data_IF_897796474701
#
_entry.id   IF_897796474701
#
_cell.length_a   1.000
_cell.length_b   1.000
_cell.length_c   1.000
_cell.angle_alpha   90.00
_cell.angle_beta   90.00
_cell.angle_gamma   90.00
#
_symmetry.space_group_name_H-M   'P 1'
#
loop_
_entity.id
_entity.type
_entity.pdbx_description
1 polymer ?
#
# COMPACT_ATOMS: atom_id res chain seq x y z
N UNK A 1 16.44 10.83 6.77
CA UNK A 1 15.48 10.67 6.08
C UNK A 1 15.42 9.56 4.83
N UNK A 2 14.55 8.57 4.66
CA UNK A 2 14.43 7.68 3.92
C UNK A 2 14.49 8.36 2.51
N UNK A 3 15.07 7.90 1.61
CA UNK A 3 14.69 8.14 0.08
C UNK A 3 13.34 7.49 0.16
N UNK A 4 12.69 7.76 -1.32
CA UNK A 4 11.10 7.21 -1.46
C UNK A 4 10.93 7.69 -2.67
N UNK A 5 10.23 6.42 -3.65
CA UNK A 5 9.64 6.92 -4.60
C UNK A 5 8.21 7.90 -5.16
N UNK A 6 7.64 8.48 -4.25
CA UNK A 6 7.01 9.10 -4.09
C UNK A 6 7.45 10.90 -4.71
N UNK A 7 8.74 10.81 -4.26
CA UNK A 7 9.79 12.16 -4.51
C UNK A 7 9.49 12.02 -6.00
N UNK A 8 9.77 10.83 -6.92
CA UNK A 8 9.89 11.11 -8.57
C UNK A 8 8.10 11.64 -8.90
N UNK A 9 7.35 11.19 -8.09
CA UNK A 9 5.86 10.84 -8.56
C UNK A 9 5.85 12.85 -8.51
N UNK A 10 6.19 13.22 -7.32
CA UNK A 10 5.59 14.61 -7.33
C UNK A 10 6.59 16.05 -7.59
N UNK A 11 7.78 15.22 -8.24
CA UNK A 11 8.83 16.02 -9.43
C UNK A 11 8.41 16.15 -10.38
N UNK A 12 7.73 15.16 -11.36
CA UNK A 12 6.89 14.78 -12.26
C UNK A 12 5.92 15.77 -12.25
N UNK A 13 4.90 15.66 -11.00
CA UNK A 13 3.79 16.57 -11.38
C UNK A 13 4.24 17.82 -11.24
N UNK A 14 5.45 18.41 -10.14
CA UNK A 14 6.09 19.80 -10.43
C UNK A 14 5.65 20.73 -11.50
N UNK A 15 6.62 19.48 -12.55
CA UNK A 15 7.37 19.38 -13.95
C UNK A 15 5.81 20.02 -14.87
N UNK A 16 4.71 19.16 -14.16
CA UNK A 16 3.50 19.60 -15.24
C UNK A 16 2.89 20.27 -15.60
N UNK A 17 2.88 20.92 -16.75
CA UNK A 17 2.00 22.83 -17.13
C UNK A 17 0.53 22.58 -16.72
N UNK A 18 -0.03 21.76 -16.81
CA UNK A 18 -1.31 21.86 -15.86
C UNK A 18 -1.61 20.92 -14.56
N UNK A 19 -0.50 21.44 -13.33
CA UNK A 19 -1.15 20.58 -12.56
C UNK A 19 -1.61 21.70 -11.40
N UNK A 20 -2.72 20.40 -11.14
CA UNK A 20 -3.59 20.46 -9.95
C UNK A 20 -2.98 20.25 -9.05
N UNK A 21 -3.88 20.65 -7.69
CA UNK A 21 -3.05 20.68 -6.19
C UNK A 21 -3.41 18.90 -5.92
N UNK A 22 -2.22 18.26 -5.76
CA UNK A 22 -1.79 17.34 -5.09
C UNK A 22 -2.13 16.51 -4.37
N UNK A 23 -3.00 15.37 -3.79
CA UNK A 23 -3.81 14.88 -2.68
C UNK A 23 -2.58 13.46 -2.46
N UNK A 24 -2.11 13.29 -1.26
CA UNK A 24 -1.61 12.44 -1.16
C UNK A 24 -2.05 11.43 -0.26
N UNK A 25 -2.81 10.39 -0.69
CA UNK A 25 -3.64 8.91 0.61
C UNK A 25 -2.83 8.24 0.91
N UNK A 26 -2.64 7.51 1.68
CA UNK A 26 -2.59 6.37 2.46
C UNK A 26 -2.01 5.86 3.69
N UNK A 27 -1.78 4.66 3.92
CA UNK A 27 -2.03 4.79 5.73
C UNK A 27 -1.62 5.24 6.23
N UNK A 28 -1.61 5.18 7.72
CA UNK A 28 -1.32 6.19 8.47
C UNK A 28 0.45 5.65 8.81
N UNK A 29 1.14 6.59 9.19
CA UNK A 29 2.39 6.65 9.55
C UNK A 29 3.63 5.81 8.55
N UNK A 30 2.81 5.76 6.80
CA UNK A 30 3.68 5.21 5.85
C UNK A 30 4.73 6.61 5.45
N UNK A 31 4.62 7.55 6.46
CA UNK A 31 5.62 8.85 6.23
C UNK A 31 4.91 10.07 5.22
N UNK A 32 3.74 10.38 4.76
CA UNK A 32 3.18 10.80 4.20
C UNK A 32 4.16 12.64 4.18
N UNK A 33 3.39 12.78 5.42
CA UNK A 33 3.58 14.27 5.36
C UNK A 33 5.44 14.62 5.73
N UNK A 34 6.29 13.74 6.23
CA UNK A 34 7.54 13.72 6.11
C UNK A 34 8.25 13.71 4.58
N UNK A 35 7.71 12.91 3.67
CA UNK A 35 8.04 12.74 2.12
C UNK A 35 7.73 15.05 1.78
N UNK A 36 6.60 14.96 2.20
CA UNK A 36 5.68 16.35 1.49
C UNK A 36 6.68 17.53 2.27
N UNK A 37 6.95 17.55 3.71
CA UNK A 37 7.63 18.51 3.66
C UNK A 37 9.05 18.76 3.37
N UNK A 38 9.92 17.59 3.95
CA UNK A 38 11.66 17.16 2.37
C UNK A 38 10.78 17.95 1.39
N UNK A 39 10.36 17.27 0.68
CA UNK A 39 10.00 17.41 -0.89
C UNK A 39 10.05 19.26 -1.23
N UNK A 40 8.80 19.77 -0.35
CA UNK A 40 8.45 21.44 -0.36
C UNK A 40 9.68 22.46 0.05
N UNK A 41 10.41 21.70 1.17
CA UNK A 41 11.83 22.50 1.48
C UNK A 41 12.66 22.66 0.33
N UNK A 42 13.04 21.67 0.01
CA UNK A 42 14.16 20.94 -1.08
C UNK A 42 13.70 21.73 -2.60
N UNK A 43 12.10 22.01 -3.00
CA UNK A 43 12.01 22.67 -3.98
C UNK A 43 11.38 23.79 -4.30
N UNK A 44 11.05 24.62 -3.05
CA UNK A 44 10.36 25.57 -2.57
C UNK A 44 10.98 26.57 -1.98
N UNK A 45 10.43 28.20 -1.97
CA UNK A 45 11.45 29.29 -1.12
C UNK A 45 11.20 29.01 0.13
N UNK A 46 9.80 28.94 -0.08
CA UNK A 46 8.80 29.24 1.11
C UNK A 46 7.92 27.71 1.32
N UNK A 47 7.39 27.54 1.83
CA UNK A 47 6.13 26.65 2.72
C UNK A 47 5.79 27.00 3.95
N UNK A 48 4.28 26.65 3.44
CA UNK A 48 3.54 27.16 4.29
C UNK A 48 2.83 25.57 4.82
N UNK A 49 2.70 25.48 5.94
CA UNK A 49 2.39 24.05 6.47
C UNK A 49 0.95 24.05 7.61
N UNK A 50 0.21 23.98 7.19
CA UNK A 50 -1.01 23.93 8.33
C UNK A 50 -1.66 22.47 8.40
N UNK A 51 -1.29 21.95 9.59
CA UNK A 51 -1.69 20.55 10.24
C UNK A 51 -3.29 20.75 10.55
N UNK A 52 -4.52 20.42 9.84
CA UNK A 52 -5.78 20.69 10.24
C UNK A 52 -5.67 19.50 12.10
N UNK A 53 -5.44 18.50 12.44
CA UNK A 53 -5.32 17.63 13.26
C UNK A 53 -4.72 18.38 14.60
N UNK A 54 -3.92 18.84 14.24
CA UNK A 54 -3.48 19.34 15.67
C UNK A 54 -3.57 20.69 15.97
N UNK A 55 -3.81 21.15 14.67
CA UNK A 55 -4.29 23.03 14.83
C UNK A 55 -5.46 23.13 14.08
N UNK A 56 -6.51 22.46 15.14
CA UNK A 56 -7.91 23.26 14.57
C UNK A 56 -8.40 24.66 14.59
N UNK A 57 -7.57 25.58 15.11
CA UNK A 57 -8.09 26.87 15.16
C UNK A 57 -7.46 27.24 13.32
N UNK A 58 -6.68 26.49 12.38
CA UNK A 58 -6.20 26.80 10.88
C UNK A 58 -7.38 26.41 10.16
N UNK A 59 -8.74 25.37 10.73
CA UNK A 59 -9.72 25.48 9.98
C UNK A 59 -10.24 27.20 9.71
N UNK A 60 -10.29 27.89 10.75
CA UNK A 60 -10.74 29.20 10.50
C UNK A 60 -10.08 30.29 9.32
N UNK A 61 -8.99 29.53 8.64
CA UNK A 61 -8.54 30.28 7.49
C UNK A 61 -9.59 30.30 6.14
N UNK A 62 -9.99 29.21 6.38
CA UNK A 62 -11.05 28.37 5.47
C UNK A 62 -12.64 28.60 5.34
N UNK A 63 -12.86 29.36 6.69
CA UNK A 63 -14.44 29.95 7.04
C UNK A 63 -14.51 30.94 5.86
N UNK A 64 -15.86 30.99 5.61
CA UNK A 64 -16.59 31.71 4.76
C UNK A 64 -16.07 32.04 2.98
N UNK A 65 -15.83 32.64 2.46
CA UNK A 65 -15.47 32.57 1.03
C UNK A 65 -14.19 31.47 0.59
N UNK A 66 -13.87 31.03 -0.26
CA UNK A 66 -13.03 30.08 -0.14
C UNK A 66 -11.97 30.52 -1.91
N UNK A 67 -12.22 31.52 -2.07
CA UNK A 67 -11.24 32.07 -2.79
C UNK A 67 -9.85 32.48 -2.41
N UNK A 68 -9.21 32.49 -3.33
CA UNK A 68 -7.66 31.68 -2.84
C UNK A 68 -7.33 33.19 -2.23
N UNK A 69 -7.32 34.68 -2.74
CA UNK A 69 -6.87 35.74 -2.03
C UNK A 69 -7.58 36.01 -0.60
N UNK A 70 -8.91 36.04 -0.33
CA UNK A 70 -8.99 35.82 1.37
C UNK A 70 -8.37 34.81 1.66
N UNK A 71 -8.22 32.75 1.80
CA UNK A 71 -7.82 32.14 1.97
C UNK A 71 -6.22 33.21 1.99
N UNK A 72 -5.66 33.31 1.52
CA UNK A 72 -4.41 33.94 1.87
C UNK A 72 -4.04 34.50 2.44
N UNK A 73 -4.60 36.23 2.48
CA UNK A 73 -4.93 36.88 3.47
C UNK A 73 -5.29 36.47 5.17
N UNK A 74 -5.98 35.43 4.93
CA UNK A 74 -6.45 34.95 6.01
C UNK A 74 -5.18 34.63 7.36
N UNK A 75 -5.11 33.36 6.10
CA UNK A 75 -3.23 32.96 7.08
C UNK A 75 -2.11 33.67 6.74
N UNK A 76 -2.37 35.12 6.16
CA UNK A 76 -0.67 35.90 6.12
C UNK A 76 -1.23 36.65 7.65
N UNK A 77 -2.14 37.06 8.41
CA UNK A 77 -2.92 37.86 9.54
C UNK A 77 -2.55 36.46 10.37
N UNK A 78 -2.85 35.44 10.12
CA UNK A 78 -2.90 34.34 11.32
C UNK A 78 -1.83 33.38 11.76
N UNK A 79 -0.69 33.86 10.57
CA UNK A 79 0.50 32.92 10.65
C UNK A 79 1.91 33.63 11.04
N UNK A 80 2.49 33.93 11.91
CA UNK A 80 3.75 34.63 12.30
C UNK A 80 4.96 34.38 10.90
N UNK A 81 5.53 35.60 10.59
CA UNK A 81 6.55 35.29 9.62
C UNK A 81 6.47 34.41 8.36
N UNK A 82 5.45 34.18 7.76
CA UNK A 82 5.21 33.62 6.48
C UNK A 82 4.91 34.43 5.63
N UNK A 83 5.89 34.20 4.17
CA UNK A 83 5.73 35.17 3.18
C UNK A 83 4.67 34.35 2.11
N UNK A 84 3.84 35.05 1.29
CA UNK A 84 3.53 34.16 -0.15
C UNK A 84 4.16 34.85 -1.40
N UNK A 85 4.58 33.65 -2.20
CA UNK A 85 5.56 34.61 -2.87
C UNK A 85 4.59 33.48 -4.60
N UNK A 86 4.15 34.20 -5.33
CA UNK A 86 3.87 33.57 -5.99
C UNK A 86 4.45 32.65 -7.25
N UNK A 87 4.42 31.13 -7.13
CA UNK A 87 5.04 29.99 -7.76
C UNK A 87 6.08 29.40 -7.28
N UNK A 88 6.52 30.32 -5.76
CA UNK A 88 7.51 30.37 -5.05
C UNK A 88 7.38 29.99 -3.74
N UNK A 89 5.98 29.41 -3.42
CA UNK A 89 5.33 28.78 -2.15
C UNK A 89 4.88 27.84 -2.21
N UNK A 90 4.96 27.10 -1.33
CA UNK A 90 4.43 25.46 -1.18
C UNK A 90 3.23 25.93 -0.46
N UNK A 91 1.90 25.26 -0.06
CA UNK A 91 1.26 25.33 0.81
C UNK A 91 1.20 23.73 0.85
N UNK A 92 1.09 23.33 1.98
CA UNK A 92 1.07 22.19 2.78
C UNK A 92 -0.29 21.59 3.29
N UNK A 93 -0.91 20.93 3.25
CA UNK A 93 -2.24 21.07 4.08
C UNK A 93 -2.00 19.33 4.84
N UNK A 94 -2.01 19.13 5.82
CA UNK A 94 -2.06 18.05 6.50
C UNK A 94 -3.17 17.68 6.84
N UNK A 95 -3.34 15.98 7.02
CA UNK A 95 -4.72 15.52 7.06
C UNK A 95 -6.33 16.70 7.07
N UNK A 96 -6.02 16.72 5.47
CA UNK A 96 -7.01 17.61 4.75
C UNK A 96 -8.10 17.17 4.91
N UNK A 97 -8.82 15.76 5.49
CA UNK A 97 -9.71 15.58 5.71
C UNK A 97 -10.61 16.08 7.44
N UNK A 98 -9.24 16.67 8.15
CA UNK A 98 -10.15 17.20 9.04
C UNK A 98 -10.90 18.92 9.10
N UNK A 99 -10.30 18.87 7.10
CA UNK A 99 -11.07 20.77 6.99
C UNK A 99 -12.08 20.45 5.97
N UNK A 100 -12.87 20.35 5.68
CA UNK A 100 -13.51 19.76 4.13
C UNK A 100 -13.72 20.74 3.38
N UNK A 101 -13.74 22.48 4.07
CA UNK A 101 -13.59 23.14 3.36
C UNK A 101 -12.17 23.51 2.81
N UNK A 102 -11.01 23.15 3.63
CA UNK A 102 -9.99 23.31 3.15
C UNK A 102 -9.75 22.39 1.10
N UNK A 103 -10.30 21.49 1.51
CA UNK A 103 -10.57 20.23 0.69
C UNK A 103 -11.44 21.48 -0.44
N UNK A 104 -12.46 21.56 -0.36
CA UNK A 104 -13.01 22.48 -1.36
C UNK A 104 -12.63 23.60 -1.63
N UNK A 105 -11.52 24.36 -1.46
CA UNK A 105 -10.95 25.26 -1.47
C UNK A 105 -9.88 24.72 -2.74
N UNK A 106 -9.11 23.43 -3.08
CA UNK A 106 -8.56 23.16 -3.81
C UNK A 106 -9.02 23.48 -5.35
N UNK A 107 -10.19 23.62 -5.62
CA UNK A 107 -10.74 23.65 -6.66
C UNK A 107 -10.52 25.53 -6.95
N UNK A 108 -10.30 26.32 -6.50
CA UNK A 108 -10.20 27.65 -6.52
C UNK A 108 -8.83 27.31 -6.63
N UNK A 109 -7.81 26.99 -5.77
CA UNK A 109 -6.13 27.33 -6.07
C UNK A 109 -6.01 26.56 -7.72
N UNK A 110 -6.86 25.21 -7.77
CA UNK A 110 -6.68 24.65 -9.25
C UNK A 110 -6.44 25.88 -9.95
N UNK A 111 -7.85 26.46 -10.19
CA UNK A 111 -8.00 27.96 -10.84
C UNK A 111 -7.03 28.85 -11.53
N UNK A 112 -6.87 29.34 -9.61
CA UNK A 112 -5.96 30.38 -9.55
C UNK A 112 -4.43 30.10 -10.32
N UNK A 113 -3.89 29.17 -10.31
CA UNK A 113 -2.18 28.86 -10.32
C UNK A 113 -1.40 29.82 -9.31
N UNK A 114 -1.88 30.05 -8.71
CA UNK A 114 -0.08 31.56 -8.35
C UNK A 114 0.20 30.35 -7.34
N UNK A 115 -0.13 29.05 -6.62
CA UNK A 115 0.11 28.56 -5.53
C UNK A 115 0.47 27.31 -5.20
N UNK A 116 1.06 26.49 -5.54
CA UNK A 116 1.47 25.08 -5.50
C UNK A 116 0.70 24.06 -4.37
N UNK A 117 0.06 23.33 -4.05
CA UNK A 117 -0.76 22.56 -3.33
C UNK A 117 -0.83 21.14 -3.02
N UNK A 118 0.08 20.74 -1.90
CA UNK A 118 0.08 19.62 -1.44
C UNK A 118 -0.68 18.91 -0.08
N UNK A 119 -1.53 18.13 -0.40
CA UNK A 119 -2.46 18.19 0.79
C UNK A 119 -1.69 16.09 0.98
N UNK A 120 -2.08 15.99 2.29
CA UNK A 120 -1.98 14.72 2.63
C UNK A 120 -3.18 14.39 3.52
N UNK A 121 -3.51 12.69 3.57
CA UNK A 121 -5.16 12.24 4.47
C UNK A 121 -4.74 10.73 4.55
N UNK A 122 -4.61 10.26 5.77
CA UNK A 122 -4.60 9.42 6.41
C UNK A 122 -5.57 8.16 5.77
N UNK A 123 -7.09 9.42 6.14
CA UNK A 123 -8.19 8.26 5.62
C UNK A 123 -9.08 9.01 4.52
N UNK A 124 -8.86 9.38 3.66
CA UNK A 124 -9.16 10.18 2.43
C UNK A 124 -10.02 9.06 1.76
N UNK A 125 -11.27 8.39 1.68
CA UNK A 125 -11.84 7.67 1.00
C UNK A 125 -12.83 7.07 2.01
N UNK A 126 -12.35 7.32 3.24
CA UNK A 126 -13.50 6.54 4.20
C UNK A 126 -14.45 7.34 4.75
N UNK A 127 -15.40 7.09 3.36
CA UNK A 127 -16.70 8.24 3.70
C UNK A 127 -17.84 6.89 4.80
N UNK A 128 -18.71 7.40 5.62
CA UNK A 128 -19.88 6.74 5.98
C UNK A 128 -19.60 6.48 7.34
N UNK A 129 -18.61 7.06 8.03
CA UNK A 129 -18.36 6.75 9.58
C UNK A 129 -17.80 7.99 10.53
N UNK A 130 -18.30 9.15 9.47
CA UNK A 130 -18.73 10.46 10.82
C UNK A 130 -20.30 10.61 11.39
N UNK A 131 -19.95 11.17 12.39
CA UNK A 131 -20.96 11.90 12.95
C UNK A 131 -22.52 12.52 11.82
N UNK A 132 -23.45 12.55 12.28
CA UNK A 132 -24.36 13.24 11.41
C UNK A 132 -24.33 14.86 11.48
N UNK A 133 -22.90 15.36 12.43
CA UNK A 133 -22.96 16.62 12.24
C UNK A 133 -21.90 16.77 11.15
N UNK A 134 -20.76 15.77 11.05
CA UNK A 134 -19.59 16.18 10.11
C UNK A 134 -20.41 15.55 8.83
N UNK A 135 -21.14 14.64 9.04
CA UNK A 135 -21.77 14.24 7.44
C UNK A 135 -22.66 15.31 6.86
N UNK A 136 -22.63 16.10 7.40
CA UNK A 136 -23.96 17.62 7.00
C UNK A 136 -22.29 18.47 6.22
N UNK A 137 -21.97 19.11 6.92
CA UNK A 137 -20.51 19.52 7.02
C UNK A 137 -20.18 19.29 5.70
N UNK A 138 -19.89 18.12 5.64
CA UNK A 138 -19.28 17.42 4.57
C UNK A 138 -20.10 17.40 3.07
N UNK A 139 -21.44 17.37 3.04
CA UNK A 139 -22.35 17.28 2.45
C UNK A 139 -22.37 18.65 1.56
N UNK A 140 -22.18 20.04 2.59
CA UNK A 140 -22.17 21.17 2.10
C UNK A 140 -20.94 21.83 1.61
N UNK A 141 -19.43 20.51 1.95
CA UNK A 141 -18.55 20.87 1.19
C UNK A 141 -18.34 20.07 0.09
N UNK A 142 -18.34 20.92 -1.04
CA UNK A 142 -18.48 20.20 -2.67
C UNK A 142 -16.82 19.57 -2.84
N UNK A 143 -16.37 18.18 -3.42
CA UNK A 143 -15.77 17.50 -3.50
C UNK A 143 -15.36 18.03 -4.99
N UNK A 144 -13.64 18.45 -4.93
CA UNK A 144 -13.47 19.26 -6.03
C UNK A 144 -13.13 18.15 -7.27
N UNK A 145 -14.22 17.63 -7.49
CA UNK A 145 -13.72 16.62 -8.50
C UNK A 145 -13.27 17.28 -9.86
N UNK A 146 -12.68 16.44 -10.38
CA UNK A 146 -11.67 17.18 -11.61
C UNK A 146 -10.24 18.19 -11.17
N UNK A 147 -10.30 18.74 -10.29
CA UNK A 147 -9.41 20.08 -9.93
C UNK A 147 -8.28 19.57 -8.65
N UNK A 148 -8.41 18.12 -8.49
CA UNK A 148 -6.85 17.22 -7.32
C UNK A 148 -6.21 16.49 -8.60
N UNK A 149 -5.29 16.35 -8.04
CA UNK A 149 -4.31 14.97 -8.57
C UNK A 149 -4.14 13.60 -7.42
N UNK A 150 -4.66 13.19 -7.60
CA UNK A 150 -4.79 11.93 -6.14
C UNK A 150 -3.39 10.98 -6.51
N UNK A 151 -2.80 10.53 -5.58
CA UNK A 151 -1.65 9.48 -5.66
C UNK A 151 -1.64 8.92 -4.33
N UNK A 152 -1.17 7.40 -4.31
CA UNK A 152 -1.72 6.55 -3.13
C UNK A 152 -0.11 6.42 -3.17
N UNK A 153 0.09 6.93 -1.78
CA UNK A 153 2.07 6.45 -0.77
C UNK A 153 1.17 5.15 -0.19
N UNK A 154 2.52 4.04 -0.35
CA UNK A 154 2.45 3.23 0.38
C UNK A 154 3.53 2.86 1.80
N UNK A 155 3.63 2.16 2.44
CA UNK A 155 4.76 1.54 3.03
C UNK A 155 5.92 1.60 2.41
N UNK A 156 6.84 1.72 2.49
CA UNK A 156 8.35 1.24 2.15
C UNK A 156 8.46 0.12 1.19
N UNK A 157 8.28 0.00 -0.06
CA UNK A 157 8.38 -1.20 -0.61
C UNK A 157 9.96 -1.82 -0.40
N UNK A 158 10.29 -3.00 -1.08
CA UNK A 158 11.29 -3.95 -1.04
C UNK A 158 12.48 -3.19 -1.44
N UNK A 159 12.78 -2.73 -2.93
CA UNK A 159 12.87 -1.54 -3.06
C UNK A 159 13.40 -0.49 -2.37
N UNK A 160 12.76 0.47 -1.87
CA UNK A 160 13.20 1.05 -0.78
C UNK A 160 13.40 1.16 0.19
N UNK A 161 13.19 -0.41 0.76
CA UNK A 161 13.96 -0.73 2.25
C UNK A 161 15.46 -1.25 1.39
N UNK A 162 15.73 -1.31 0.32
CA UNK A 162 16.96 -1.90 0.27
C UNK A 162 18.03 -0.32 -0.35
N UNK A 163 17.04 0.38 -0.66
CA UNK A 163 18.13 1.45 -0.67
C UNK A 163 18.20 2.59 0.87
N UNK A 164 17.56 1.85 2.00
CA UNK A 164 17.50 2.47 3.45
C UNK A 164 18.50 1.44 3.26
N UNK A 165 19.11 0.30 3.75
CA UNK A 165 20.05 -0.39 3.64
C UNK A 165 21.35 -0.48 2.93
N UNK A 166 21.72 0.42 2.12
CA UNK A 166 22.50 1.02 1.60
C UNK A 166 22.84 0.25 0.10
N UNK A 167 21.52 -0.64 -0.29
CA UNK A 167 21.49 -1.09 -1.44
C UNK A 167 21.64 -0.13 -2.97
N UNK A 168 22.63 0.51 -3.50
CA UNK A 168 22.37 0.77 -4.90
C UNK A 168 21.56 0.79 -5.83
N UNK A 169 20.96 1.72 -6.82
CA UNK A 169 20.37 1.66 -8.36
C UNK A 169 21.06 0.41 -8.83
N UNK A 170 22.62 0.71 -9.16
CA UNK A 170 23.30 -0.27 -9.57
C UNK A 170 23.35 -1.83 -9.20
N UNK A 171 22.39 -2.26 -8.09
CA UNK A 171 22.54 -4.02 -8.02
C UNK A 171 21.17 -4.13 -8.26
N UNK A 172 20.70 -3.03 -8.32
CA UNK A 172 18.78 -3.65 -8.94
C UNK A 172 18.76 -3.74 -10.29
N UNK A 173 19.85 -2.65 -10.94
CA UNK A 173 19.67 -2.80 -12.18
C UNK A 173 20.48 -3.86 -13.05
N UNK A 174 21.43 -4.61 -12.21
CA UNK A 174 21.94 -5.80 -12.42
C UNK A 174 20.65 -6.64 -12.31
N UNK A 175 20.22 -7.06 -11.33
CA UNK A 175 18.93 -8.17 -10.99
C UNK A 175 17.93 -7.71 -12.39
N UNK A 176 17.68 -6.38 -12.99
CA UNK A 176 16.82 -6.79 -13.46
C UNK A 176 17.61 -6.48 -15.20
N UNK A 177 18.50 -6.78 -15.40
CA UNK A 177 19.68 -7.33 -16.57
C UNK A 177 19.41 -8.92 -16.28
N UNK A 178 19.28 -9.73 -15.20
CA UNK A 178 19.41 -11.42 -14.96
C UNK A 178 17.97 -11.45 -15.51
N UNK A 179 16.99 -11.20 -15.43
CA UNK A 179 15.47 -11.03 -15.28
C UNK A 179 14.84 -11.04 -16.86
N UNK A 180 15.55 -9.81 -17.63
CA UNK A 180 15.44 -9.53 -19.24
C UNK A 180 16.56 -10.75 -19.79
N UNK A 181 17.61 -11.40 -19.49
CA UNK A 181 18.20 -12.13 -20.24
C UNK A 181 18.28 -13.38 -19.88
N UNK A 182 17.21 -13.63 -18.83
CA UNK A 182 16.55 -14.92 -18.19
C UNK A 182 18.50 -15.87 -17.85
N UNK A 183 19.28 -15.17 -17.13
CA UNK A 183 20.02 -15.40 -16.80
C UNK A 183 20.81 -15.34 -15.44
N UNK A 184 20.65 -16.72 -14.31
CA UNK A 184 20.80 -16.86 -12.88
C UNK A 184 21.69 -16.04 -12.42
N UNK A 185 20.91 -14.83 -11.30
CA UNK A 185 21.90 -14.23 -9.88
C UNK A 185 23.12 -14.87 -10.27
N UNK A 186 24.17 -14.15 -9.70
CA UNK A 186 25.32 -14.69 -9.40
C UNK A 186 25.43 -15.18 -7.86
N UNK A 187 26.17 -16.54 -7.72
CA UNK A 187 25.59 -17.06 -6.15
C UNK A 187 25.66 -16.19 -4.89
N UNK A 188 27.16 -15.76 -4.81
CA UNK A 188 27.10 -14.40 -3.80
C UNK A 188 25.89 -13.45 -3.44
N UNK A 189 25.73 -12.50 -4.68
CA UNK A 189 24.18 -11.84 -4.70
C UNK A 189 22.96 -12.28 -4.40
N UNK A 190 22.63 -13.30 -5.03
CA UNK A 190 21.93 -14.24 -4.88
C UNK A 190 21.19 -14.55 -3.34
N UNK A 191 22.72 -14.93 -2.39
CA UNK A 191 22.46 -15.57 -0.89
C UNK A 191 22.19 -14.14 -0.32
N UNK A 192 22.93 -13.07 -0.77
CA UNK A 192 22.65 -11.56 -0.28
C UNK A 192 21.18 -11.33 -0.29
N UNK A 193 21.15 -11.25 -1.52
CA UNK A 193 19.51 -10.95 -1.12
C UNK A 193 18.16 -11.67 -0.77
N UNK A 194 18.94 -13.25 -1.03
CA UNK A 194 17.96 -13.67 0.61
C UNK A 194 17.71 -13.54 1.53
N UNK A 195 18.84 -13.02 2.64
CA UNK A 195 19.05 -12.56 3.60
C UNK A 195 18.18 -11.59 3.94
N UNK A 196 18.60 -10.36 3.02
CA UNK A 196 17.87 -9.10 3.08
C UNK A 196 16.37 -8.87 2.85
N UNK A 197 15.94 -10.17 1.60
CA UNK A 197 14.33 -10.42 1.60
C UNK A 197 13.67 -10.52 3.20
N UNK A 198 14.36 -11.87 3.49
CA UNK A 198 13.90 -12.75 5.26
C UNK A 198 13.78 -11.27 6.21
N UNK A 199 15.27 -10.56 6.40
CA UNK A 199 15.21 -9.17 6.95
C UNK A 199 13.78 -8.20 6.78
N UNK A 200 13.55 -8.09 5.09
CA UNK A 200 12.08 -7.37 4.72
C UNK A 200 11.00 -7.71 5.69
N UNK A 201 10.92 -9.09 5.76
CA UNK A 201 9.58 -10.25 5.73
C UNK A 201 9.32 -9.60 7.04
N UNK A 202 10.41 -9.86 8.23
CA UNK A 202 10.46 -9.58 9.62
C UNK A 202 10.27 -8.01 9.72
N UNK A 203 10.57 -6.97 9.44
CA UNK A 203 11.01 -5.48 9.54
C UNK A 203 10.00 -5.03 8.84
N UNK A 204 9.38 -5.38 7.70
CA UNK A 204 8.06 -4.71 6.79
C UNK A 204 8.81 -3.17 6.54
N UNK A 205 7.82 -2.31 5.79
CA UNK A 205 8.14 -1.14 5.06
C UNK A 205 7.71 0.30 5.62
N UNK A 206 6.94 -0.10 6.87
CA UNK A 206 7.29 0.92 8.17
C UNK A 206 8.02 1.89 8.41
N UNK A 207 8.09 3.18 8.12
CA UNK A 207 9.63 3.22 7.85
C UNK A 207 10.40 4.21 9.38
N UNK A 208 9.11 3.66 10.49
CA UNK A 208 10.06 4.03 11.91
C UNK A 208 10.22 2.74 12.39
N UNK A 209 10.18 1.33 11.68
CA UNK A 209 10.40 0.11 12.13
C UNK A 209 11.69 -0.14 11.08
N UNK A 210 11.54 0.66 10.22
CA UNK A 210 12.84 0.31 8.96
C UNK A 210 14.06 1.26 9.30
N UNK A 211 13.57 2.74 9.95
CA UNK A 211 14.56 3.39 11.17
C UNK A 211 15.01 3.01 12.16
N UNK A 212 14.21 2.26 12.92
CA UNK A 212 14.69 1.36 14.40
C UNK A 212 15.56 0.20 13.54
N UNK A 213 15.48 -0.44 12.84
CA UNK A 213 15.89 -1.43 12.52
C UNK A 213 17.08 -1.26 11.57
N UNK A 214 17.80 0.10 10.91
CA UNK A 214 19.17 0.26 10.69
C UNK A 214 19.45 1.36 11.44
N UNK A 215 19.15 1.54 12.46
CA UNK A 215 19.69 2.09 13.34
C UNK A 215 20.20 1.09 15.01
N UNK A 216 19.47 0.48 14.72
CA UNK A 216 19.79 -0.60 16.33
C UNK A 216 20.33 -2.11 15.48
N UNK A 217 20.14 -2.48 14.58
CA UNK A 217 19.85 -3.81 13.82
C UNK A 217 19.27 -4.69 14.95
N UNK A 218 18.51 -4.15 15.95
CA UNK A 218 17.47 -5.39 17.29
C UNK A 218 16.15 -5.63 16.92
N UNK A 219 16.49 -6.98 16.33
CA UNK A 219 14.66 -7.10 16.02
C UNK A 219 13.54 -7.15 16.95
N UNK A 220 14.03 -6.85 18.88
CA UNK A 220 13.08 -6.83 19.63
C UNK A 220 12.32 -5.41 19.33
N UNK A 221 13.51 -4.63 19.43
CA UNK A 221 12.93 -3.09 19.15
C UNK A 221 11.98 -2.81 18.45
N UNK A 222 12.51 -3.52 16.84
CA UNK A 222 11.61 -3.05 15.79
C UNK A 222 10.03 -3.90 16.43
N UNK A 223 9.93 -5.14 16.68
CA UNK A 223 8.80 -5.40 16.95
C UNK A 223 8.13 -4.50 17.60
N UNK A 224 8.74 -4.12 18.95
CA UNK A 224 8.27 -2.97 20.04
C UNK A 224 7.44 -2.40 19.23
N UNK A 225 8.10 -1.41 18.01
CA UNK A 225 7.30 -0.37 17.09
C UNK A 225 5.94 -0.79 16.30
N UNK A 226 6.29 -2.00 15.81
CA UNK A 226 5.54 -2.65 15.03
C UNK A 226 4.04 -2.71 15.73
N UNK A 227 4.57 -3.46 16.94
CA UNK A 227 3.36 -3.62 17.87
C UNK A 227 2.66 -2.29 18.60
N UNK A 228 3.36 -1.20 18.72
CA UNK A 228 2.62 0.14 18.86
C UNK A 228 2.03 0.87 17.34
N UNK A 229 2.04 0.25 16.18
CA UNK A 229 1.67 0.92 14.93
C UNK A 229 0.35 0.42 14.77
N UNK A 230 0.34 -1.35 15.46
CA UNK A 230 -0.98 -2.23 15.27
C UNK A 230 -1.80 -1.38 16.22
N UNK A 231 -1.50 -1.49 17.50
CA UNK A 231 -2.19 -0.73 18.52
C UNK A 231 -2.68 0.97 18.17
N UNK A 232 -2.08 1.48 17.45
CA UNK A 232 -2.41 2.45 17.17
C UNK A 232 -3.79 2.29 15.83
N UNK A 233 -3.31 1.56 15.14
CA UNK A 233 -4.45 1.60 14.26
C UNK A 233 -5.73 0.60 15.00
N UNK A 234 -5.77 0.15 15.67
CA UNK A 234 -6.91 -0.41 16.45
C UNK A 234 -7.38 0.43 17.43
N UNK A 235 -7.11 1.56 17.93
CA UNK A 235 -7.24 2.71 18.75
C UNK A 235 -7.65 3.66 17.79
N UNK A 236 -7.48 3.58 16.27
CA UNK A 236 -7.97 4.79 15.47
C UNK A 236 -9.33 4.01 14.67
N UNK A 237 -9.52 2.79 14.81
CA UNK A 237 -10.73 1.75 14.47
C UNK A 237 -11.57 2.60 15.36
N UNK A 238 -11.39 2.47 16.97
CA UNK A 238 -12.55 2.80 17.60
C UNK A 238 -13.13 4.12 18.17
N UNK A 239 -11.49 5.11 17.52
CA UNK A 239 -12.05 6.70 17.80
C UNK A 239 -12.65 6.86 15.95
N UNK A 240 -12.59 6.47 14.96
CA UNK A 240 -13.16 7.13 13.60
C UNK A 240 -13.74 6.17 13.24
N UNK A 241 -14.59 4.58 13.67
CA UNK A 241 -15.70 4.31 13.73
C UNK A 241 -16.93 4.64 14.02
N UNK A 242 -17.81 4.21 13.43
CA UNK A 242 -19.81 4.38 14.10
C UNK A 242 -19.66 3.45 15.35
N UNK A 243 -20.25 3.87 16.52
CA UNK A 243 -20.32 2.74 18.11
C UNK A 243 -20.53 1.65 17.22
N UNK A 244 -21.55 1.34 16.42
CA UNK A 244 -21.82 0.26 16.29
C UNK A 244 -21.12 -0.85 15.30
N UNK A 245 -20.10 -0.43 14.76
CA UNK A 245 -19.31 -0.61 13.94
C UNK A 245 -17.76 -0.94 14.17
N UNK A 246 -17.71 -0.61 15.60
CA UNK A 246 -16.40 -0.21 16.45
C UNK A 246 -15.81 -1.56 16.31
N UNK A 247 -16.37 -2.47 17.24
CA UNK A 247 -16.63 -3.98 17.74
C UNK A 247 -16.21 -4.81 16.59
N UNK A 248 -16.58 -4.54 15.13
CA UNK A 248 -16.97 -5.40 14.27
C UNK A 248 -15.30 -5.18 12.91
N UNK A 249 -15.39 -3.85 12.91
CA UNK A 249 -14.27 -3.68 12.51
C UNK A 249 -12.94 -4.16 13.15
N UNK A 250 -12.91 -3.98 14.31
CA UNK A 250 -11.80 -4.47 15.08
C UNK A 250 -11.86 -6.16 15.26
N UNK A 251 -12.84 -6.89 15.10
CA UNK A 251 -12.97 -8.47 15.05
C UNK A 251 -12.72 -8.47 13.39
N UNK A 252 -12.71 -8.03 12.74
CA UNK A 252 -12.47 -8.38 10.87
C UNK A 252 -10.87 -8.20 11.26
N UNK A 253 -10.19 -6.91 11.88
CA UNK A 253 -8.94 -6.94 11.90
C UNK A 253 -8.00 -7.86 12.54
N UNK A 254 -8.89 -8.18 13.45
CA UNK A 254 -8.04 -9.01 14.54
C UNK A 254 -8.12 -10.64 13.68
N UNK A 255 -9.08 -11.17 12.83
CA UNK A 255 -9.35 -12.36 12.31
C UNK A 255 -8.03 -12.43 11.18
N UNK A 256 -7.30 -11.84 10.65
CA UNK A 256 -6.89 -11.81 9.40
C UNK A 256 -5.26 -12.68 9.49
N UNK A 257 -4.78 -13.01 10.31
CA UNK A 257 -3.68 -14.21 10.73
C UNK A 257 -4.44 -15.30 10.78
N UNK A 258 -5.65 -15.50 11.36
CA UNK A 258 -6.58 -17.11 11.27
C UNK A 258 -7.01 -17.11 9.51
N UNK A 259 -7.36 -16.40 9.26
CA UNK A 259 -7.97 -16.11 7.44
C UNK A 259 -6.58 -16.72 6.56
N UNK A 260 -5.33 -15.99 6.99
CA UNK A 260 -4.24 -16.33 5.68
C UNK A 260 -3.88 -17.94 6.71
N UNK A 261 -4.35 -17.95 7.57
CA UNK A 261 -3.71 -19.84 8.30
C UNK A 261 -4.09 -20.90 7.37
N UNK A 262 -5.68 -20.36 6.92
CA UNK A 262 -6.48 -21.96 6.57
C UNK A 262 -5.20 -22.32 5.09
N UNK A 263 -6.38 -23.85 4.59
CA UNK A 263 -5.84 -23.84 3.30
C UNK A 263 -6.28 -23.21 2.05
N UNK A 264 -8.07 -23.17 2.51
CA UNK A 264 -8.85 -22.26 1.81
C UNK A 264 -8.63 -20.91 1.89
N UNK A 265 -8.28 -20.24 1.58
CA UNK A 265 -7.47 -18.92 2.02
C UNK A 265 -8.57 -17.38 1.71
N UNK A 266 -9.59 -18.09 0.95
CA UNK A 266 -10.94 -17.68 0.33
C UNK A 266 -11.71 -16.84 1.80
N UNK A 267 -11.77 -15.23 2.07
CA UNK A 267 -12.61 -14.80 3.13
C UNK A 267 -13.60 -15.35 3.91
N UNK A 268 -13.61 -15.70 5.12
CA UNK A 268 -14.60 -16.37 5.61
C UNK A 268 -15.14 -15.56 6.88
N UNK A 269 -16.51 -15.35 6.56
CA UNK A 269 -17.11 -14.72 7.51
C UNK A 269 -17.73 -15.17 9.17
N UNK A 270 -17.74 -16.32 8.57
CA UNK A 270 -18.11 -17.55 10.17
C UNK A 270 -16.24 -17.97 10.95
N UNK A 271 -15.54 -16.93 10.35
CA UNK A 271 -14.36 -17.33 11.15
C UNK A 271 -14.18 -15.67 11.85
N UNK A 272 -14.49 -14.94 11.69
CA UNK A 272 -14.44 -13.89 12.56
C UNK A 272 -15.79 -14.13 13.96
N UNK A 273 -16.86 -14.78 13.65
CA UNK A 273 -17.91 -14.71 14.31
C UNK A 273 -18.43 -16.54 14.03
N UNK A 274 -19.10 -17.23 15.00
CA UNK A 274 -19.91 -18.29 14.27
C UNK A 274 -21.47 -17.61 13.90
N UNK A 275 -21.90 -17.96 12.80
CA UNK A 275 -22.74 -17.74 12.06
C UNK A 275 -22.54 -15.90 11.61
N UNK A 276 -21.51 -15.54 11.19
CA UNK A 276 -21.06 -14.34 10.93
C UNK A 276 -21.57 -14.41 9.47
N UNK A 277 -22.09 -13.45 8.87
CA UNK A 277 -22.41 -13.06 7.23
C UNK A 277 -22.15 -12.01 6.69
N UNK A 278 -22.00 -11.83 5.11
CA UNK A 278 -21.26 -10.64 4.45
C UNK A 278 -21.78 -9.42 4.99
N UNK A 279 -23.62 -9.17 5.02
CA UNK A 279 -24.13 -8.05 5.22
C UNK A 279 -23.55 -7.57 6.80
N UNK A 280 -22.86 -8.59 7.63
CA UNK A 280 -22.78 -7.89 9.45
C UNK A 280 -21.25 -6.89 9.29
N UNK A 281 -20.53 -7.75 8.19
CA UNK A 281 -19.16 -6.86 8.43
C UNK A 281 -18.58 -6.88 7.15
N UNK A 282 -19.33 -6.37 5.90
CA UNK A 282 -18.61 -5.97 4.76
C UNK A 282 -18.31 -4.35 4.74
N UNK A 283 -18.89 -3.91 4.83
CA UNK A 283 -18.54 -2.33 6.02
C UNK A 283 -17.49 -2.17 6.61
N UNK A 284 -17.59 -3.05 7.48
CA UNK A 284 -16.17 -3.05 8.85
C UNK A 284 -14.75 -3.52 7.90
N UNK A 285 -14.98 -4.26 7.06
CA UNK A 285 -13.52 -4.78 5.78
C UNK A 285 -13.25 -3.65 5.31
N UNK A 286 -14.51 -3.19 4.13
CA UNK A 286 -14.47 -1.46 3.51
C UNK A 286 -13.47 -0.61 4.47
N UNK A 287 -13.86 -0.58 5.32
CA UNK A 287 -12.82 0.80 5.99
C UNK A 287 -11.62 0.46 6.52
N UNK A 288 -11.62 -0.78 7.16
CA UNK A 288 -10.29 -1.42 6.87
C UNK A 288 -8.96 -1.28 5.64
N UNK A 289 -9.86 -1.65 4.53
CA UNK A 289 -9.26 -1.11 3.30
C UNK A 289 -9.26 -0.02 2.92
N UNK A 290 -9.79 0.96 3.09
CA UNK A 290 -9.62 2.39 2.47
C UNK A 290 -8.59 2.65 3.47
N UNK A 291 -8.62 2.23 4.71
CA UNK A 291 -7.70 3.21 5.44
C UNK A 291 -6.41 2.58 4.88
N UNK A 292 -6.12 2.05 4.23
CA UNK A 292 -5.09 1.31 3.49
C UNK A 292 -4.45 -0.02 4.58
N UNK A 293 -5.17 -0.75 5.07
CA UNK A 293 -4.30 -1.38 5.79
C UNK A 293 -4.29 -3.00 5.58
N UNK A 294 -5.51 -2.65 4.66
CA UNK A 294 -5.25 -4.23 4.23
C UNK A 294 -5.89 -4.25 2.64
N UNK A 295 -5.75 -5.28 1.65
CA UNK A 295 -6.47 -5.32 0.63
C UNK A 295 -6.81 -6.66 -0.13
N UNK A 296 -7.89 -6.57 -0.84
CA UNK A 296 -8.43 -7.59 -1.09
C UNK A 296 -7.95 -8.29 -2.85
N UNK A 297 -7.85 -9.44 -2.54
CA UNK A 297 -7.50 -10.04 -3.91
C UNK A 297 -8.83 -10.87 -4.04
N UNK A 298 -8.92 -10.70 -5.52
CA UNK A 298 -10.25 -10.59 -5.48
C UNK A 298 -9.95 -12.37 -6.97
N UNK A 299 -11.47 -13.34 -6.98
CA UNK A 299 -11.10 -14.52 -8.05
C UNK A 299 -11.74 -13.80 -9.02
N UNK A 300 -11.17 -14.31 -10.17
CA UNK A 300 -12.11 -14.60 -11.26
C UNK A 300 -12.71 -15.53 -11.87
N UNK A 301 -13.49 -15.25 -13.32
CA UNK A 301 -14.13 -16.70 -13.65
C UNK A 301 -13.42 -17.32 -14.62
N UNK A 302 -12.33 -16.50 -15.21
CA UNK A 302 -11.44 -16.81 -16.13
C UNK A 302 -10.35 -16.38 -15.87
N UNK A 303 -8.95 -17.07 -16.47
CA UNK A 303 -8.07 -16.41 -16.82
C UNK A 303 -7.77 -15.43 -17.95
N UNK A 304 -8.26 -14.83 -18.00
CA UNK A 304 -8.40 -13.66 -19.48
C UNK A 304 -8.53 -12.16 -19.13
N UNK A 305 -7.46 -11.11 -19.27
CA UNK A 305 -7.49 -9.74 -19.67
C UNK A 305 -8.89 -9.35 -20.34
N UNK A 306 -9.84 -8.72 -19.68
CA UNK A 306 -9.30 -7.41 -18.68
C UNK A 306 -9.49 -8.22 -16.90
N UNK A 307 -8.69 -8.48 -16.49
CA UNK A 307 -8.88 -8.57 -15.49
C UNK A 307 -10.32 -8.62 -14.44
N UNK A 308 -10.57 -7.13 -14.06
CA UNK A 308 -11.72 -6.04 -13.97
C UNK A 308 -12.87 -6.63 -13.96
N UNK A 309 -13.12 -7.12 -15.42
CA UNK A 309 -14.23 -7.85 -16.01
C UNK A 309 -14.43 -9.08 -15.52
N UNK A 310 -13.90 -9.98 -15.43
CA UNK A 310 -13.79 -11.06 -14.68
C UNK A 310 -14.22 -11.33 -13.06
N UNK A 311 -14.03 -10.01 -12.37
CA UNK A 311 -14.25 -10.45 -10.92
C UNK A 311 -15.03 -10.66 -10.67
N UNK A 312 -14.95 -11.57 -9.42
CA UNK A 312 -15.78 -11.88 -8.55
C UNK A 312 -15.84 -10.99 -7.26
N UNK A 313 -17.10 -10.35 -6.92
CA UNK A 313 -17.12 -9.72 -6.20
C UNK A 313 -17.08 -10.11 -4.74
N UNK A 314 -18.10 -10.77 -4.50
CA UNK A 314 -18.34 -11.79 -3.22
C UNK A 314 -17.01 -13.24 -2.62
N UNK A 315 -15.87 -13.09 -3.66
CA UNK A 315 -14.94 -14.28 -3.76
C UNK A 315 -13.68 -13.52 -3.44
N UNK A 316 -12.86 -13.35 -2.46
CA UNK A 316 -11.60 -12.92 -2.59
C UNK A 316 -10.98 -12.86 -1.16
N UNK A 317 -9.89 -13.51 -1.13
CA UNK A 317 -8.49 -13.13 -0.34
C UNK A 317 -8.39 -11.73 0.76
N UNK A 318 -7.57 -11.72 1.54
CA UNK A 318 -7.25 -10.30 2.61
C UNK A 318 -5.81 -10.61 2.99
N UNK A 319 -5.09 -9.53 2.60
CA UNK A 319 -3.67 -9.79 2.56
C UNK A 319 -3.77 -8.22 3.64
N UNK A 320 -2.44 -8.65 4.56
CA UNK A 320 -1.99 -6.79 4.89
C UNK A 320 -0.85 -6.34 3.86
N UNK A 321 -1.39 -5.07 4.16
CA UNK A 321 -0.28 -4.29 3.07
C UNK A 321 0.76 -3.97 3.54
N UNK A 322 1.43 -4.13 4.71
CA UNK A 322 2.64 -4.53 5.27
C UNK A 322 2.74 -5.56 5.88
N UNK A 323 3.92 -6.33 5.78
CA UNK A 323 4.25 -7.95 5.47
C UNK A 323 4.89 -7.66 7.37
N UNK A 324 5.66 -6.68 7.51
CA UNK A 324 6.13 -6.41 8.98
C UNK A 324 5.12 -6.33 10.03
N UNK A 325 3.97 -5.78 9.35
CA UNK A 325 2.41 -5.79 10.17
C UNK A 325 2.18 -7.07 10.56
N UNK A 326 2.06 -7.76 9.59
CA UNK A 326 1.18 -8.85 9.85
C UNK A 326 2.20 -10.02 10.26
N UNK A 327 3.60 -9.94 10.35
CA UNK A 327 4.48 -10.60 11.22
C UNK A 327 3.87 -10.43 12.73
N UNK A 328 4.27 -8.98 13.19
CA UNK A 328 4.24 -8.42 14.62
C UNK A 328 2.61 -9.00 14.86
N UNK A 329 1.62 -9.44 14.20
CA UNK A 329 0.41 -10.32 14.81
C UNK A 329 0.52 -11.37 14.90
N UNK A 330 1.47 -12.32 14.36
CA UNK A 330 1.93 -13.68 14.88
C UNK A 330 2.40 -13.96 15.81
N UNK A 331 2.68 -15.15 16.62
CA UNK A 331 2.80 -15.59 17.66
C UNK A 331 4.89 -15.24 17.76
N UNK A 332 4.96 -15.14 18.87
CA UNK A 332 6.20 -15.16 19.27
C UNK A 332 7.18 -16.09 18.81
N UNK A 333 8.61 -15.62 18.41
CA UNK A 333 9.01 -17.25 17.59
C UNK A 333 9.08 -16.87 16.39
N UNK A 334 8.09 -16.87 15.64
CA UNK A 334 7.54 -16.72 14.08
C UNK A 334 8.07 -15.91 13.24
N UNK A 335 9.11 -14.88 13.60
CA UNK A 335 10.16 -13.92 13.31
C UNK A 335 11.31 -14.46 13.46
N UNK A 336 11.67 -15.02 14.46
CA UNK A 336 13.10 -16.03 14.54
C UNK A 336 13.42 -16.81 13.26
N UNK A 337 11.92 -18.14 13.48
CA UNK A 337 11.36 -18.98 12.36
C UNK A 337 12.12 -18.44 11.02
N UNK A 338 11.56 -17.34 10.39
CA UNK A 338 11.89 -16.57 9.13
C UNK A 338 13.12 -16.42 8.83
N UNK A 339 14.01 -15.89 9.89
CA UNK A 339 15.07 -15.61 9.75
C UNK A 339 16.54 -17.05 9.48
N UNK A 340 15.93 -17.65 10.72
CA UNK A 340 16.79 -19.36 10.35
C UNK A 340 16.49 -19.48 9.01
N UNK A 341 15.49 -19.67 8.27
CA UNK A 341 15.17 -20.10 7.12
C UNK A 341 13.97 -21.17 7.20
N UNK A 342 13.69 -21.46 8.58
CA UNK A 342 12.82 -23.03 9.34
C UNK A 342 11.19 -22.02 9.26
N UNK A 343 10.72 -22.58 8.27
CA UNK A 343 9.21 -22.07 8.20
C UNK A 343 8.26 -22.82 8.17
N UNK A 344 8.04 -24.15 9.58
CA UNK A 344 7.10 -24.85 8.89
C UNK A 344 5.82 -24.78 8.69
N UNK A 345 4.98 -23.66 9.94
CA UNK A 345 3.92 -23.98 10.16
C UNK A 345 2.54 -22.98 8.93
N UNK A 346 3.24 -21.68 8.73
CA UNK A 346 2.66 -20.41 8.54
C UNK A 346 3.19 -20.02 7.17
N UNK A 347 4.10 -21.11 6.47
CA UNK A 347 4.96 -20.83 5.22
C UNK A 347 4.25 -20.24 4.00
N UNK A 348 3.01 -20.88 3.45
CA UNK A 348 2.84 -20.36 2.22
C UNK A 348 2.14 -18.73 2.81
N UNK A 349 1.80 -18.09 3.84
CA UNK A 349 0.58 -17.53 4.14
C UNK A 349 1.62 -16.42 4.06
N UNK A 350 2.40 -16.43 4.70
CA UNK A 350 3.79 -15.27 4.72
C UNK A 350 3.78 -14.96 3.09
N UNK A 351 4.61 -15.77 2.56
CA UNK A 351 5.09 -15.40 1.09
C UNK A 351 4.09 -15.45 0.20
N UNK A 352 2.27 -15.53 0.35
CA UNK A 352 1.16 -15.17 -0.45
C UNK A 352 1.17 -13.46 -0.17
N UNK A 353 1.59 -13.38 1.67
CA UNK A 353 1.22 -12.07 1.30
C UNK A 353 2.00 -11.04 1.56
N UNK A 354 3.73 -11.73 1.40
CA UNK A 354 5.03 -10.68 0.81
C UNK A 354 4.10 -10.32 -1.10
N UNK A 355 3.83 -11.42 -1.67
CA UNK A 355 3.43 -11.24 -2.94
C UNK A 355 2.85 -10.20 -2.99
N UNK A 356 1.59 -10.16 -2.04
CA UNK A 356 0.48 -9.62 -2.17
C UNK A 356 0.86 -8.37 -2.03
N UNK A 357 1.80 -7.58 -0.86
CA UNK A 357 2.35 -6.63 -0.58
C UNK A 357 3.08 -5.63 -1.68
N UNK A 358 4.20 -6.52 -2.13
CA UNK A 358 5.10 -6.25 -3.18
C UNK A 358 4.04 -5.76 -4.79
N UNK A 359 3.46 -6.78 -5.14
CA UNK A 359 2.22 -5.89 -6.21
C UNK A 359 1.24 -5.11 -6.00
N UNK A 360 0.64 -5.28 -4.41
CA UNK A 360 0.12 -3.78 -4.31
C UNK A 360 0.76 -2.65 -4.17
N UNK A 361 2.27 -2.69 -3.39
CA UNK A 361 2.75 -1.70 -3.41
C UNK A 361 3.45 -1.10 -4.74
N UNK A 362 3.50 -1.79 -6.11
CA UNK A 362 3.26 -1.58 -6.83
C UNK A 362 2.12 -0.40 -8.16
N UNK A 363 1.09 -0.52 -7.34
CA UNK A 363 -0.39 -0.10 -7.43
C UNK A 363 -1.21 -0.83 -8.01
N UNK A 364 -0.63 -2.50 -8.28
CA UNK A 364 -1.76 -2.98 -8.77
C UNK A 364 -2.91 -3.67 -7.83
N UNK A 365 -4.41 -3.42 -8.79
CA UNK A 365 -5.29 -4.51 -8.10
C UNK A 365 -5.00 -6.35 -7.98
N UNK A 366 -5.51 -6.84 -6.82
CA UNK A 366 -4.72 -8.10 -7.02
C UNK A 366 -6.14 -8.91 -6.90
N UNK A 367 -5.60 -9.99 -8.47
CA UNK A 367 -6.69 -11.29 -8.89
C UNK A 367 -6.09 -12.39 -8.42
N UNK A 368 -6.80 -13.52 -8.48
CA UNK A 368 -6.49 -14.71 -8.13
C UNK A 368 -7.38 -15.63 -9.24
N UNK A 369 -7.09 -17.03 -9.46
CA UNK A 369 -7.81 -17.74 -9.66
C UNK A 369 -8.49 -19.68 -8.65
N UNK A 370 -9.53 -19.29 -8.82
CA UNK A 370 -9.79 -20.87 -8.25
C UNK A 370 -11.21 -21.20 -8.88
N UNK A 371 -11.43 -22.50 -8.98
CA UNK A 371 -12.19 -23.20 -9.94
C UNK A 371 -12.86 -24.39 -8.86
N UNK A 372 -14.18 -24.55 -8.64
CA UNK A 372 -14.46 -25.94 -7.97
C UNK A 372 -13.84 -26.78 -8.52
N UNK A 373 -13.34 -27.43 -7.46
CA UNK A 373 -12.67 -29.09 -8.26
C UNK A 373 -11.21 -28.58 -7.29
N UNK A 374 -10.60 -27.72 -7.09
CA UNK A 374 -9.38 -27.39 -6.22
C UNK A 374 -8.12 -26.88 -7.12
N UNK A 375 -8.96 -26.51 -8.34
CA UNK A 375 -7.73 -25.54 -9.04
C UNK A 375 -7.49 -24.39 -8.41
N UNK A 376 -6.32 -23.97 -8.01
CA UNK A 376 -5.92 -22.66 -7.26
C UNK A 376 -4.81 -22.41 -8.55
N UNK A 377 -4.91 -20.64 -8.45
CA UNK A 377 -3.54 -19.89 -8.80
C UNK A 377 -3.35 -18.74 -7.71
N UNK A 378 -2.18 -18.48 -7.36
CA UNK A 378 -2.01 -17.66 -6.08
C UNK A 378 -2.25 -16.36 -6.95
N UNK A 379 -2.03 -16.12 -7.39
CA UNK A 379 -2.09 -14.61 -8.15
C UNK A 379 -2.38 -14.53 -9.86
N UNK A 380 -3.26 -13.48 -10.11
CA UNK A 380 -3.24 -13.40 -11.73
C UNK A 380 -3.04 -11.67 -12.25
N UNK A 381 -1.82 -11.65 -12.81
CA UNK A 381 -1.29 -10.23 -13.07
C UNK A 381 -1.36 -10.29 -14.89
N UNK A 382 -1.39 -8.66 -15.43
CA UNK A 382 -1.05 -8.63 -16.39
C UNK A 382 0.65 -8.16 -16.33
N UNK A 383 0.97 -8.76 -16.95
CA UNK A 383 2.55 -8.67 -18.08
C UNK A 383 2.87 -9.28 -19.24
N UNK A 384 3.78 -8.51 -19.46
CA UNK A 384 3.82 -8.45 -21.13
C UNK A 384 2.52 -8.16 -22.37
N UNK A 385 1.53 -7.16 -21.31
CA UNK A 385 0.34 -7.30 -22.47
C UNK A 385 -0.77 -8.82 -22.05
N UNK A 386 -0.60 -9.57 -21.24
CA UNK A 386 -0.73 -11.45 -21.45
C UNK A 386 -1.49 -10.95 -20.02
N UNK A 387 -2.52 -11.95 -19.64
CA UNK A 387 -2.57 -12.79 -18.10
C UNK A 387 -1.49 -13.46 -18.31
N UNK A 388 -0.89 -13.12 -16.94
CA UNK A 388 0.17 -14.11 -16.60
C UNK A 388 0.07 -14.74 -15.06
N UNK A 389 -0.54 -16.07 -14.91
CA UNK A 389 -0.14 -16.60 -13.44
C UNK A 389 0.99 -16.35 -12.61
N UNK A 390 0.65 -16.27 -11.58
CA UNK A 390 2.12 -16.20 -10.57
C UNK A 390 1.59 -17.05 -9.28
N UNK A 391 2.79 -18.28 -9.02
CA UNK A 391 2.42 -19.13 -8.78
C UNK A 391 3.51 -18.63 -7.38
N UNK A 392 3.42 -18.69 -5.80
CA UNK A 392 3.98 -18.48 -4.66
C UNK A 392 4.54 -19.60 -4.39
N UNK A 393 5.73 -20.29 -3.84
CA UNK A 393 6.50 -21.37 -3.03
C UNK A 393 7.33 -20.94 -2.19
N UNK A 394 6.71 -21.25 -0.48
CA UNK A 394 7.70 -20.94 0.06
C UNK A 394 9.64 -21.85 -0.42
N UNK A 395 9.23 -23.14 -0.69
CA UNK A 395 10.61 -23.74 -1.04
C UNK A 395 10.16 -23.92 -2.51
N UNK A 396 11.49 -24.54 -3.27
CA UNK A 396 11.23 -25.84 -4.15
C UNK A 396 9.89 -26.64 -4.13
N UNK A 397 9.26 -26.96 -5.11
CA UNK A 397 7.81 -27.79 -4.98
C UNK A 397 7.06 -27.86 -6.40
N UNK A 398 6.28 -29.04 -6.69
CA UNK A 398 5.58 -28.87 -7.83
C UNK A 398 4.52 -27.91 -7.77
N UNK A 399 4.13 -27.33 -8.31
CA UNK A 399 2.76 -26.02 -9.05
C UNK A 399 1.60 -27.33 -9.54
N UNK A 400 1.17 -28.03 -9.21
CA UNK A 400 0.38 -28.91 -9.86
C UNK A 400 -0.59 -28.38 -11.08
N UNK A 401 -1.37 -27.34 -10.01
CA UNK A 401 -2.84 -26.22 -10.24
C UNK A 401 -1.88 -25.60 -11.64
N UNK A 402 -0.81 -25.20 -11.48
CA UNK A 402 -0.02 -24.18 -12.57
C UNK A 402 0.16 -25.53 -13.66
N UNK A 403 0.62 -26.46 -13.38
CA UNK A 403 0.95 -27.36 -14.56
C UNK A 403 -0.16 -27.92 -15.39
N UNK A 404 -1.31 -27.58 -14.55
CA UNK A 404 -2.69 -28.57 -15.47
C UNK A 404 -2.96 -27.09 -16.11
N UNK A 405 -3.06 -25.89 -16.04
CA UNK A 405 -3.11 -24.65 -16.72
C UNK A 405 -2.42 -24.40 -17.84
N UNK A 406 -0.80 -24.50 -17.67
CA UNK A 406 0.34 -24.56 -18.76
C UNK A 406 -0.03 -25.90 -19.67
N UNK A 407 -0.71 -26.96 -19.22
CA UNK A 407 -0.45 -27.85 -20.21
C UNK A 407 -2.13 -27.72 -21.10
N UNK A 408 -2.95 -26.62 -20.73
CA UNK A 408 -4.76 -26.66 -21.39
C UNK A 408 -4.05 -24.85 -21.65
N UNK A 409 -3.40 -24.39 -22.64
CA UNK A 409 -3.15 -23.36 -22.48
C UNK A 409 -4.34 -22.92 -23.85
N UNK A 410 -5.07 -23.42 -24.58
CA UNK A 410 -6.42 -23.36 -25.68
C UNK A 410 -7.58 -22.67 -24.04
N UNK A 411 -7.75 -23.95 -23.29
CA UNK A 411 -8.50 -23.13 -22.49
C UNK A 411 -8.80 -22.51 -21.19
N UNK A 412 -7.41 -21.88 -21.01
CA UNK A 412 -6.94 -20.69 -19.57
C UNK A 412 -6.56 -19.66 -20.54
N UNK A 413 -6.22 -19.49 -21.43
CA UNK A 413 -5.48 -18.49 -22.35
C UNK A 413 -4.91 -18.00 -21.78
N UNK A 414 -3.85 -18.67 -21.28
CA UNK A 414 -2.48 -18.46 -20.93
C UNK A 414 -1.16 -19.29 -21.56
N UNK A 415 -0.50 -18.37 -22.32
CA UNK A 415 0.61 -18.61 -23.05
C UNK A 415 2.11 -18.54 -21.49
N UNK A 416 2.03 -18.24 -20.70
CA UNK A 416 3.17 -18.04 -19.87
C UNK A 416 2.90 -18.15 -18.49
N UNK A 417 3.92 -18.00 -17.53
CA UNK A 417 3.17 -17.85 -16.52
C UNK A 417 4.32 -17.95 -15.52
N UNK A 418 4.70 -17.54 -14.22
CA UNK A 418 5.84 -17.09 -13.01
C UNK A 418 5.64 -18.12 -12.17
N UNK A 419 6.46 -18.22 -11.65
CA UNK A 419 6.66 -19.16 -10.07
C UNK A 419 7.64 -18.20 -9.76
N UNK A 420 7.44 -17.95 -8.22
CA UNK A 420 7.92 -17.16 -7.53
C UNK A 420 8.29 -17.82 -6.20
N UNK A 421 9.76 -18.14 -5.91
CA UNK A 421 10.24 -19.25 -4.85
C UNK A 421 11.86 -19.12 -4.60
N UNK A 422 11.94 -20.18 -3.98
CA UNK A 422 13.66 -20.33 -3.80
C UNK A 422 14.47 -20.69 -4.91
N UNK A 423 14.48 -19.81 -5.73
CA UNK A 423 15.03 -20.66 -7.33
C UNK A 423 15.63 -19.06 -7.36
N UNK A 424 16.63 -19.85 -8.33
CA UNK A 424 17.43 -19.05 -9.32
C UNK A 424 16.73 -18.08 -10.38
N UNK A 425 17.21 -16.98 -10.93
CA UNK A 425 16.37 -17.06 -12.42
C UNK A 425 16.45 -18.14 -13.34
N UNK A 426 15.20 -18.75 -14.04
CA UNK A 426 15.43 -19.19 -15.16
C UNK A 426 14.42 -20.03 -15.63
N UNK A 427 14.19 -20.39 -17.10
CA UNK A 427 13.03 -20.89 -17.80
C UNK A 427 12.92 -22.41 -17.82
N UNK A 428 11.65 -22.84 -17.22
CA UNK A 428 11.22 -24.43 -17.71
C UNK A 428 9.79 -24.41 -18.36
N UNK A 429 10.50 -24.83 -19.74
CA UNK A 429 9.24 -24.28 -20.80
C UNK A 429 8.71 -22.75 -20.96
N UNK A 430 7.31 -22.77 -20.59
CA UNK A 430 6.67 -21.69 -20.68
C UNK A 430 6.97 -20.60 -19.35
N UNK A 431 7.08 -21.36 -18.27
CA UNK A 431 7.23 -20.96 -16.79
C UNK A 431 8.55 -20.12 -16.34
N UNK A 432 8.67 -19.26 -16.50
CA UNK A 432 9.52 -18.33 -15.55
C UNK A 432 9.39 -18.34 -13.96
N UNK A 433 11.07 -19.01 -13.57
CA UNK A 433 11.26 -18.86 -12.11
C UNK A 433 12.36 -17.94 -11.98
N UNK A 434 11.46 -17.03 -10.51
CA UNK A 434 12.08 -16.25 -10.34
C UNK A 434 12.57 -15.94 -8.10
N UNK A 435 13.38 -15.69 -7.79
CA UNK A 435 13.54 -15.24 -6.58
C UNK A 435 12.34 -14.33 -5.90
N UNK A 436 12.12 -14.51 -5.01
CA UNK A 436 11.06 -13.53 -4.30
C UNK A 436 11.52 -11.74 -4.15
N UNK A 437 12.47 -11.62 -4.26
CA UNK A 437 13.21 -10.75 -4.17
C UNK A 437 13.40 -9.63 -5.20
N UNK A 438 13.02 -10.49 -6.88
CA UNK A 438 13.08 -9.96 -7.80
C UNK A 438 11.39 -9.51 -7.93
N UNK A 439 10.35 -10.11 -7.34
CA UNK A 439 9.35 -9.65 -7.70
C UNK A 439 8.63 -8.02 -7.68
N UNK A 440 9.20 -7.29 -7.68
CA UNK A 440 8.94 -6.03 -7.34
C UNK A 440 9.64 -5.46 -8.93
N UNK A 441 10.21 -6.17 -9.48
CA UNK A 441 11.02 -6.05 -11.09
C UNK A 441 9.68 -6.38 -12.01
N UNK A 442 9.05 -7.32 -11.30
CA UNK A 442 7.74 -7.37 -12.59
C UNK A 442 7.13 -6.79 -13.23
N UNK A 443 7.58 -5.26 -13.33
CA UNK A 443 6.74 -3.72 -14.15
C UNK A 443 6.08 -3.92 -15.02
N UNK A 444 4.99 -3.50 -15.58
CA UNK A 444 4.65 -3.50 -17.11
C UNK A 444 5.25 -3.18 -17.95
N UNK A 445 6.07 -3.62 -18.55
CA UNK A 445 7.45 -3.00 -19.77
C UNK A 445 6.70 -2.63 -21.10
#
# INVERSE_FOLDING_TARGET
>A
MFRRKIENTMLSWKQSINRKPLVIKGCRQCGKTSSVLEFARKHYKNVVYLDFHEHKEYKSFFAGALDVDTIVLNMSMGLKGVKFIERNTCLVFDEIQDCPNARSSLKFFSLDGRYDVICTGSLLGVNGYKTKEEEEEERRASIPVGFEHIVTMYPMDFEEWLWANGIEKQHTDYLLKCLKDVTPVMEAIHNRMRELLRLYIVVGGMPDAVNTFVQSNNMNEVRIVQQNIVDNYKADMLKYALQEDKAKIRECFDSIPSQLAKENKKFQYSTIRKGGRSRDYLGSLQWIEDAGIIRRCYNTTITELPLAGNMINDCFKVYMTDIGLLMSMLEDGTAWSIMQGDMQAYKGAVYENLAADIFGKMGRKLYYFHKEGGLELDFLIRYRGECCPVECKARTGNAKSLQTVMKNPDHYHVCHAIKLGDYNVGMNGQVLTLPFYMAFLLTEI
#
